data_IF_544910642980
#
_entry.id   IF_544910642980
#
_cell.length_a   1.000
_cell.length_b   1.000
_cell.length_c   1.000
_cell.angle_alpha   90.00
_cell.angle_beta   90.00
_cell.angle_gamma   90.00
#
_symmetry.space_group_name_H-M   'P 1'
#
loop_
_entity.id
_entity.type
_entity.pdbx_description
1 polymer ?
#
# COMPACT_ATOMS: atom_id res chain seq x y z
N UNK A 1 -2.66 -9.54 -1.11
CA UNK A 1 -1.31 -8.55 -0.58
C UNK A 1 -0.10 -8.81 -1.55
N UNK A 2 0.34 -8.04 -2.46
CA UNK A 2 1.33 -7.87 -2.98
C UNK A 2 2.74 -7.88 -2.34
N UNK A 3 2.43 -7.03 -0.91
CA UNK A 3 3.87 -6.76 0.06
C UNK A 3 3.90 -8.58 0.90
N UNK A 4 3.31 -9.40 0.73
CA UNK A 4 3.56 -11.12 1.23
C UNK A 4 4.52 -11.28 0.40
N UNK A 5 5.16 -12.58 0.65
CA UNK A 5 5.93 -13.62 -0.05
C UNK A 5 4.90 -14.21 -0.66
N UNK A 6 5.03 -14.07 -2.07
CA UNK A 6 4.96 -14.29 -3.43
C UNK A 6 5.94 -15.93 -3.52
N UNK A 7 5.37 -16.69 -4.33
CA UNK A 7 6.02 -18.02 -4.99
C UNK A 7 6.87 -17.48 -6.22
N UNK A 8 8.03 -18.00 -5.79
CA UNK A 8 9.41 -17.76 -6.77
C UNK A 8 9.76 -16.44 -6.22
N UNK A 9 9.87 -15.63 -5.19
CA UNK A 9 9.79 -13.96 -4.95
C UNK A 9 9.76 -13.06 -5.86
N UNK A 10 8.73 -13.63 -6.86
CA UNK A 10 8.46 -11.91 -8.09
C UNK A 10 7.86 -11.13 -6.63
N UNK A 11 8.10 -10.01 -7.06
CA UNK A 11 7.10 -8.90 -6.36
C UNK A 11 6.15 -8.45 -7.22
N UNK A 12 5.02 -8.17 -6.40
CA UNK A 12 3.55 -7.38 -7.25
C UNK A 12 4.08 -6.36 -8.24
N UNK A 13 2.96 -5.75 -9.06
CA UNK A 13 3.59 -4.52 -9.64
C UNK A 13 3.72 -3.52 -8.81
N UNK A 14 2.46 -3.56 -7.16
CA UNK A 14 2.64 -2.15 -6.72
C UNK A 14 3.46 -3.10 -5.08
N UNK A 15 4.18 -3.63 -5.39
CA UNK A 15 4.49 -4.22 -4.00
C UNK A 15 5.13 -2.87 -2.68
N UNK A 16 5.76 -1.96 -3.48
CA UNK A 16 6.48 -1.38 -2.53
C UNK A 16 5.59 0.50 -1.75
N UNK A 17 4.20 0.48 -2.92
CA UNK A 17 3.05 1.22 -2.36
C UNK A 17 2.52 0.57 -1.28
N UNK A 18 2.00 -0.84 -1.45
CA UNK A 18 1.39 -1.87 -0.57
C UNK A 18 2.04 -1.53 0.94
N UNK A 19 3.73 -1.67 0.42
CA UNK A 19 4.39 -2.27 2.05
C UNK A 19 4.50 -0.76 2.30
N UNK A 20 4.54 0.80 1.97
CA UNK A 20 4.35 1.88 2.82
C UNK A 20 3.63 2.16 3.12
N UNK A 21 2.20 2.06 2.45
CA UNK A 21 1.06 1.82 3.31
C UNK A 21 0.72 1.06 4.65
N UNK A 22 1.36 -0.22 4.25
CA UNK A 22 0.94 -1.43 5.94
C UNK A 22 2.04 -0.44 7.00
N UNK A 23 2.88 -0.20 6.38
CA UNK A 23 4.52 -0.14 7.59
C UNK A 23 3.57 1.21 8.16
N UNK A 24 3.20 2.60 7.34
CA UNK A 24 2.54 3.34 7.88
C UNK A 24 1.50 3.43 8.62
N UNK A 25 0.23 2.45 8.46
CA UNK A 25 -0.92 1.55 8.96
C UNK A 25 -0.43 1.14 10.06
N UNK A 26 0.73 0.67 10.50
CA UNK A 26 0.83 -0.19 11.72
C UNK A 26 1.29 0.27 13.14
N UNK A 27 0.47 -0.25 13.90
CA UNK A 27 -0.29 -0.03 15.26
C UNK A 27 -0.71 1.57 15.64
N UNK A 28 -1.39 1.78 14.48
CA UNK A 28 -2.09 3.15 14.63
C UNK A 28 -3.73 2.89 14.74
N UNK A 29 -3.95 1.82 14.48
CA UNK A 29 -5.53 1.74 14.31
C UNK A 29 -6.37 2.16 13.01
N UNK A 30 -7.15 1.54 12.98
CA UNK A 30 -7.89 1.88 11.47
C UNK A 30 -8.29 3.38 11.39
N UNK A 31 -8.76 4.23 12.21
CA UNK A 31 -9.39 5.22 12.50
C UNK A 31 -8.19 6.44 12.36
N UNK A 32 -7.21 6.32 12.89
CA UNK A 32 -6.11 7.17 12.58
C UNK A 32 -5.06 6.69 11.59
N UNK A 33 -4.77 5.97 11.06
CA UNK A 33 -4.54 5.05 9.52
C UNK A 33 -4.77 5.65 8.63
N UNK A 34 -6.45 5.70 8.72
CA UNK A 34 -7.20 6.45 7.40
C UNK A 34 -6.93 7.61 7.41
N UNK A 35 -6.26 8.56 8.46
CA UNK A 35 -6.05 10.50 8.26
C UNK A 35 -4.95 10.20 8.16
N UNK A 36 -3.89 9.99 9.06
CA UNK A 36 -2.36 9.74 9.10
C UNK A 36 -1.59 9.07 7.65
N UNK A 37 -2.50 7.80 6.91
CA UNK A 37 -1.79 7.48 5.89
C UNK A 37 -2.35 7.34 4.54
N UNK A 38 -3.61 8.27 4.42
CA UNK A 38 -4.02 8.94 3.44
C UNK A 38 -3.32 9.43 2.43
N UNK A 39 -1.99 9.48 1.82
CA UNK A 39 -0.77 10.06 1.07
C UNK A 39 -0.56 8.38 0.44
N UNK A 40 0.00 7.37 1.43
CA UNK A 40 0.04 6.13 1.03
C UNK A 40 -0.69 5.17 0.61
N UNK A 41 -2.07 5.23 0.89
CA UNK A 41 -3.14 4.69 0.71
C UNK A 41 -3.57 4.98 -0.96
N UNK A 42 -3.62 6.47 -1.04
CA UNK A 42 -4.11 7.46 -2.46
C UNK A 42 -2.80 7.14 -3.35
N UNK A 43 -1.94 6.60 -3.03
CA UNK A 43 -0.88 6.18 -3.90
C UNK A 43 -0.45 5.05 -4.15
N UNK A 44 -0.74 3.83 -3.21
CA UNK A 44 -1.20 2.30 -4.02
C UNK A 44 -2.30 2.57 -4.63
N UNK A 45 -3.55 2.93 -4.13
CA UNK A 45 -4.79 2.83 -5.69
C UNK A 45 -4.35 3.70 -6.87
N UNK A 46 -3.62 4.31 -6.88
CA UNK A 46 -3.49 4.81 -8.24
C UNK A 46 -2.27 4.04 -8.76
N UNK A 47 -1.41 3.21 -7.88
CA UNK A 47 -0.45 2.40 -8.65
C UNK A 47 -1.33 0.91 -9.46
N UNK A 48 -2.21 0.79 -8.59
CA UNK A 48 -3.26 -0.07 -9.33
C UNK A 48 -4.35 0.08 -10.38
N UNK A 49 -5.16 1.90 -10.20
CA UNK A 49 -6.05 1.79 -11.16
C UNK A 49 -5.43 2.26 -12.16
N UNK A 50 -3.95 3.36 -12.36
CA UNK A 50 -4.03 4.11 -13.13
C UNK A 50 -4.37 4.63 -13.92
N UNK A 51 -5.17 5.69 -12.58
CA UNK A 51 -6.39 6.69 -12.64
C UNK A 51 -5.87 8.37 -12.87
N UNK A 52 -4.97 8.72 -12.40
CA UNK A 52 -4.30 10.47 -12.61
C UNK A 52 -3.95 9.73 -13.88
N UNK A 53 -4.21 11.21 -14.96
CA UNK A 53 -3.51 12.07 -16.33
C UNK A 53 -2.92 12.81 -15.96
#
# INVERSE_FOLDING_TARGET
RQSMPQPYSKAGACHAFEREWVECGHGLGQTRARRECQPEYEDFMECMHRTKL
#
